data_IF_552093148789
#
_entry.id   IF_552093148789
#
_cell.length_a   1.000
_cell.length_b   1.000
_cell.length_c   1.000
_cell.angle_alpha   90.00
_cell.angle_beta   90.00
_cell.angle_gamma   90.00
#
_symmetry.space_group_name_H-M   'P 1'
#
loop_
_entity.id
_entity.type
_entity.pdbx_description
1 polymer ?
#
# COMPACT_ATOMS: atom_id res chain seq x y z
N UNK A 1 11.03 13.04 -0.45
CA UNK A 1 11.03 12.20 0.17
C UNK A 1 9.87 11.66 0.95
N UNK A 2 9.20 10.34 1.54
CA UNK A 2 8.29 10.24 2.40
C UNK A 2 8.48 8.81 2.57
N UNK A 3 7.38 8.76 3.99
CA UNK A 3 7.81 7.33 4.76
C UNK A 3 6.73 6.38 4.93
N UNK A 4 6.83 5.16 4.66
CA UNK A 4 5.44 4.70 5.19
C UNK A 4 5.86 3.69 6.69
N UNK A 5 4.70 3.12 7.30
CA UNK A 5 5.11 2.69 8.28
C UNK A 5 3.33 1.79 8.97
N UNK A 6 3.32 1.09 9.71
CA UNK A 6 2.27 0.47 9.80
C UNK A 6 2.15 0.83 10.92
N UNK A 7 0.74 1.68 11.66
CA UNK A 7 -0.16 1.80 12.62
C UNK A 7 -0.46 0.55 13.30
N UNK A 8 -0.94 0.17 12.97
CA UNK A 8 -1.07 -1.94 12.96
C UNK A 8 -1.14 -2.49 11.85
N UNK A 9 -1.16 -3.79 12.07
CA UNK A 9 -1.16 -4.81 11.24
C UNK A 9 -2.28 -4.46 9.82
N UNK A 10 -3.04 -3.64 10.23
CA UNK A 10 -4.45 -3.38 9.19
C UNK A 10 -4.12 -1.79 8.48
N UNK A 11 -3.42 -1.71 9.46
CA UNK A 11 -3.72 0.52 8.83
C UNK A 11 -2.15 0.80 8.36
N UNK A 12 -2.16 1.32 7.24
CA UNK A 12 -0.50 1.58 6.96
C UNK A 12 -0.64 3.39 6.33
N UNK A 13 0.17 4.06 7.11
CA UNK A 13 0.44 5.33 6.82
C UNK A 13 1.62 5.92 6.44
N UNK A 14 0.89 6.78 5.21
CA UNK A 14 2.12 7.12 4.10
C UNK A 14 1.90 8.84 5.03
N UNK A 15 3.55 9.08 5.00
CA UNK A 15 3.95 10.65 5.70
C UNK A 15 4.67 11.35 4.58
N UNK A 16 4.28 11.81 3.61
CA UNK A 16 4.81 12.69 3.03
C UNK A 16 5.09 14.36 3.51
N UNK A 17 6.17 14.75 2.31
CA UNK A 17 6.68 16.32 3.01
C UNK A 17 5.07 17.08 3.68
N UNK A 18 4.36 17.58 3.32
CA UNK A 18 3.43 18.26 4.39
C UNK A 18 1.91 17.86 4.84
N UNK A 19 1.89 16.49 4.01
CA UNK A 19 0.21 15.49 4.09
C UNK A 19 0.98 14.02 4.56
N UNK A 20 0.41 13.64 5.62
CA UNK A 20 -0.34 12.29 6.36
C UNK A 20 -1.62 11.73 5.69
N UNK A 21 -1.16 10.63 4.90
CA UNK A 21 -2.25 9.96 4.80
C UNK A 21 -2.51 8.10 5.86
N UNK A 22 -3.74 7.74 6.43
CA UNK A 22 -3.71 6.80 6.97
C UNK A 22 -4.53 5.70 5.56
N UNK A 23 -4.10 4.41 5.25
CA UNK A 23 -5.10 4.02 5.16
C UNK A 23 -5.74 2.47 5.66
N UNK A 24 -6.68 2.15 6.12
CA UNK A 24 -7.42 0.89 6.36
C UNK A 24 -8.15 0.33 5.78
N UNK A 25 -7.00 -0.86 5.43
CA UNK A 25 -7.43 -1.85 4.54
C UNK A 25 -8.40 -2.81 4.64
N UNK A 26 -8.66 -3.20 5.87
CA UNK A 26 -10.37 -4.49 6.44
C UNK A 26 -11.29 -3.35 6.32
N UNK A 27 -11.12 -2.15 6.68
CA UNK A 27 -12.38 -0.99 6.71
C UNK A 27 -12.46 -0.41 5.53
N UNK A 28 -11.62 -0.62 4.83
CA UNK A 28 -11.58 0.18 3.84
C UNK A 28 -11.86 1.85 3.66
N UNK A 29 -10.75 2.53 4.31
CA UNK A 29 -10.85 3.71 4.80
C UNK A 29 -10.26 4.50 4.53
N UNK A 30 -10.00 5.59 4.21
CA UNK A 30 -8.98 6.75 4.11
C UNK A 30 -9.43 7.54 5.42
N UNK A 31 -7.91 8.09 6.07
CA UNK A 31 -8.23 9.16 7.09
C UNK A 31 -6.65 10.14 6.58
N UNK A 32 -7.13 11.03 6.37
CA UNK A 32 -6.39 12.04 6.32
C UNK A 32 -5.86 13.04 7.45
N UNK A 33 -4.95 13.70 7.89
CA UNK A 33 -4.77 14.69 8.95
C UNK A 33 -5.47 16.19 8.68
N UNK A 34 -5.41 16.00 7.57
CA UNK A 34 -6.51 17.33 7.24
C UNK A 34 -7.92 17.19 7.79
N UNK A 35 -8.81 18.04 8.18
CA UNK A 35 -10.40 18.46 8.79
C UNK A 35 -11.21 17.87 7.72
N UNK A 36 -10.63 16.90 6.56
CA UNK A 36 -11.62 16.26 5.46
C UNK A 36 -12.41 15.11 6.12
N UNK A 37 -11.62 14.36 7.71
CA UNK A 37 -12.78 13.26 8.29
C UNK A 37 -12.39 12.11 7.37
N UNK A 38 -13.33 10.97 7.67
CA UNK A 38 -12.69 10.17 7.13
C UNK A 38 -13.29 9.53 5.98
N UNK A 39 -12.74 9.33 4.88
CA UNK A 39 -13.10 8.62 3.28
C UNK A 39 -13.56 7.01 3.35
N UNK A 40 -14.69 6.74 3.17
CA UNK A 40 -15.22 5.61 2.46
C UNK A 40 -15.78 5.09 1.41
N UNK A 41 -15.16 3.96 0.59
CA UNK A 41 -15.51 3.47 -0.56
C UNK A 41 -15.01 4.55 -1.64
N UNK A 42 -15.16 4.00 -3.18
CA UNK A 42 -14.63 4.26 -4.30
C UNK A 42 -14.68 5.42 -4.54
N UNK A 43 -13.36 6.11 -5.33
CA UNK A 43 -13.01 7.48 -5.74
C UNK A 43 -11.58 7.90 -5.94
N UNK A 44 -11.82 8.89 -6.65
CA UNK A 44 -10.14 9.16 -6.72
C UNK A 44 -9.88 10.92 -5.84
N UNK A 45 -9.00 10.68 -5.22
CA UNK A 45 -8.94 11.56 -3.79
C UNK A 45 -7.72 12.82 -3.89
N UNK A 46 -7.25 13.60 -3.72
CA UNK A 46 -6.06 14.35 -3.59
C UNK A 46 -6.29 14.79 -2.18
N UNK A 47 -4.61 14.35 -1.53
CA UNK A 47 -4.45 14.90 -0.69
C UNK A 47 -3.16 15.82 -0.22
N UNK A 48 -3.23 16.66 -0.48
CA UNK A 48 -1.74 17.67 -1.22
C UNK A 48 -0.66 16.75 -2.21
N UNK A 49 -0.07 16.26 -1.99
CA UNK A 49 0.90 15.90 -3.16
C UNK A 49 0.64 14.15 -3.17
N UNK A 50 -0.18 13.65 -2.48
CA UNK A 50 -0.61 12.43 -2.18
C UNK A 50 -1.94 12.03 -2.89
N UNK A 51 -1.89 11.57 -4.33
CA UNK A 51 -2.95 11.00 -5.40
C UNK A 51 -3.34 9.92 -5.32
N UNK A 52 -5.02 9.52 -4.55
CA UNK A 52 -4.96 8.24 -4.30
C UNK A 52 -6.63 7.74 -5.50
N UNK A 53 -6.29 6.22 -5.98
CA UNK A 53 -7.56 5.75 -6.55
C UNK A 53 -8.16 4.72 -5.68
N UNK A 54 -9.16 4.77 -4.81
CA UNK A 54 -9.85 3.60 -4.38
C UNK A 54 -10.69 2.93 -5.68
N UNK A 55 -10.29 1.64 -5.41
CA UNK A 55 -11.13 0.71 -6.53
C UNK A 55 -12.18 -0.19 -5.97
N UNK A 56 -13.71 -0.27 -6.49
CA UNK A 56 -14.39 -1.32 -5.90
C UNK A 56 -14.02 -2.49 -5.91
N UNK A 57 -14.01 -4.00 -4.91
CA UNK A 57 -13.62 -5.08 -5.55
C UNK A 57 -14.68 -5.57 -6.05
N UNK A 58 -14.73 -6.91 -6.75
CA UNK A 58 -16.00 -7.53 -7.16
C UNK A 58 -16.96 -8.26 -5.75
N UNK A 59 -15.81 -8.72 -4.70
CA UNK A 59 -15.94 -9.18 -3.50
C UNK A 59 -16.94 -7.99 -1.93
N UNK A 60 -16.55 -7.10 -2.91
CA UNK A 60 -16.67 -6.18 -1.66
C UNK A 60 -15.13 -5.86 -1.29
N UNK A 61 -15.65 -4.59 -0.67
CA UNK A 61 -14.78 -3.17 -0.10
C UNK A 61 -13.93 -2.84 -1.50
N UNK A 62 -12.48 -2.67 -0.93
CA UNK A 62 -11.57 -1.43 -1.83
C UNK A 62 -10.22 -1.80 -1.86
N UNK A 63 -9.49 -1.51 -2.99
CA UNK A 63 -8.45 -1.75 -3.16
C UNK A 63 -8.05 -0.27 -3.60
N UNK A 64 -6.57 -0.11 -3.38
CA UNK A 64 -5.76 1.61 -3.60
C UNK A 64 -4.61 1.24 -4.27
N UNK A 65 -4.76 2.61 -5.29
CA UNK A 65 -3.54 3.13 -5.85
C UNK A 65 -3.35 4.55 -4.97
N UNK A 66 -1.56 4.78 -4.82
CA UNK A 66 -1.60 5.70 -4.29
C UNK A 66 -0.26 6.32 -5.06
N UNK A 67 -0.36 7.20 -5.35
CA UNK A 67 0.79 7.87 -6.34
C UNK A 67 1.60 9.47 -5.39
N UNK A 68 2.75 9.02 -4.99
CA UNK A 68 3.72 10.06 -4.21
C UNK A 68 5.00 9.81 -4.67
N UNK A 69 5.31 11.47 -5.26
CA UNK A 69 6.87 11.31 -5.76
C UNK A 69 6.99 10.61 -6.63
N UNK A 70 6.09 10.10 -7.55
CA UNK A 70 6.54 9.39 -9.25
C UNK A 70 6.52 8.24 -8.44
N UNK A 71 6.03 7.44 -7.33
CA UNK A 71 5.85 6.23 -6.99
C UNK A 71 4.60 5.92 -6.45
N UNK A 72 4.51 4.47 -7.03
CA UNK A 72 3.53 4.08 -6.90
C UNK A 72 3.46 3.05 -5.96
N UNK A 73 1.88 3.08 -5.11
CA UNK A 73 1.84 2.38 -3.84
C UNK A 73 0.09 1.65 -4.46
N UNK A 74 0.43 0.17 -3.52
CA UNK A 74 -0.66 -0.49 -4.02
C UNK A 74 -1.20 -0.96 -2.69
N UNK A 75 -2.26 -1.03 -2.04
CA UNK A 75 -2.89 -1.76 -1.23
C UNK A 75 -4.34 -2.60 -1.44
N UNK A 76 -3.65 -4.14 -0.84
CA UNK A 76 -4.93 -5.09 -1.54
C UNK A 76 -5.01 -5.84 -0.23
N UNK A 77 -6.79 -6.14 0.61
CA UNK A 77 -6.78 -6.41 1.47
C UNK A 77 -7.14 -8.34 0.55
N UNK A 78 -7.74 -8.92 1.83
CA UNK A 78 -7.83 -10.72 1.53
C UNK A 78 -8.99 -10.48 0.84
N UNK A 79 -9.72 -9.59 0.69
CA UNK A 79 -10.95 -10.53 -0.11
C UNK A 79 -10.94 -9.55 -1.64
N UNK A 80 -9.86 -9.18 -2.51
CA UNK A 80 -9.43 -9.01 -3.77
C UNK A 80 -9.69 -10.40 -4.24
N UNK A 81 -10.34 -10.53 -5.69
CA UNK A 81 -9.38 -11.64 -6.65
C UNK A 81 -8.43 -11.63 -7.49
N UNK A 82 -8.30 -12.46 -7.82
CA UNK A 82 -6.99 -11.79 -8.78
C UNK A 82 -7.13 -11.21 -10.07
N UNK A 83 -8.27 -10.99 -10.32
CA UNK A 83 -9.10 -10.44 -11.86
C UNK A 83 -9.03 -8.87 -11.38
N UNK A 84 -9.11 -8.60 -10.07
CA UNK A 84 -9.52 -6.95 -9.41
C UNK A 84 -8.19 -6.36 -9.82
N UNK A 85 -6.66 -7.08 -10.13
CA UNK A 85 -5.73 -6.35 -9.52
C UNK A 85 -5.48 -6.04 -11.13
N UNK A 86 -5.77 -6.59 -12.19
CA UNK A 86 -6.06 -6.34 -13.39
C UNK A 86 -5.86 -4.10 -13.24
N UNK A 87 -7.13 -3.79 -12.54
CA UNK A 87 -7.00 -2.66 -12.69
C UNK A 87 -6.36 -1.82 -11.70
N UNK A 88 -5.53 -2.15 -11.05
CA UNK A 88 -4.21 -1.77 -10.15
C UNK A 88 -3.32 -0.82 -10.89
N UNK A 89 -3.18 -1.22 -12.51
CA UNK A 89 -2.01 -1.14 -12.80
C UNK A 89 -0.45 -1.58 -12.27
N UNK A 90 0.86 -0.91 -12.84
CA UNK A 90 2.13 -1.16 -12.56
C UNK A 90 2.37 -0.31 -10.95
N UNK A 91 2.62 -1.42 -9.83
CA UNK A 91 3.30 -0.99 -8.39
C UNK A 91 4.27 -1.46 -8.49
N UNK A 92 4.91 -0.13 -7.65
CA UNK A 92 6.42 -0.12 -6.97
C UNK A 92 6.55 -1.20 -5.70
N UNK A 93 5.41 -0.44 -4.77
CA UNK A 93 5.53 -1.33 -3.07
C UNK A 93 4.35 -1.61 -3.17
N UNK A 94 4.10 -2.83 -2.95
CA UNK A 94 2.48 -3.41 -2.34
C UNK A 94 2.58 -4.04 -0.83
N UNK A 95 1.36 -3.10 -0.62
CA UNK A 95 0.98 -3.88 0.97
C UNK A 95 -0.47 -4.35 0.57
N UNK A 96 -0.25 -6.03 1.07
CA UNK A 96 -1.33 -6.65 1.22
C UNK A 96 -1.29 -7.79 2.19
N UNK A 97 -2.51 -8.52 2.05
CA UNK A 97 -2.86 -9.37 3.08
C UNK A 97 -2.81 -10.81 2.90
N UNK A 98 -2.44 -11.21 1.92
CA UNK A 98 -1.83 -12.56 0.95
C UNK A 98 -1.03 -12.36 -0.04
N UNK A 99 0.14 -13.56 0.05
CA UNK A 99 0.96 -13.73 -0.69
C UNK A 99 0.77 -14.17 -2.26
N UNK A 100 -0.65 -14.38 -2.19
CA UNK A 100 -0.91 -15.32 -3.96
C UNK A 100 -0.96 -13.61 -4.75
N UNK A 101 -1.05 -12.51 -4.16
CA UNK A 101 -0.75 -11.37 -5.14
C UNK A 101 0.10 -10.63 -5.86
N UNK A 102 1.20 -11.11 -4.67
CA UNK A 102 2.55 -10.76 -4.90
C UNK A 102 3.23 -10.94 -6.65
N UNK A 103 2.93 -12.13 -7.30
CA UNK A 103 3.37 -13.08 -8.23
C UNK A 103 2.62 -12.23 -9.36
N UNK A 104 1.43 -11.96 -9.16
CA UNK A 104 0.77 -10.66 -9.93
C UNK A 104 0.74 -9.47 -10.30
N UNK A 105 1.32 -8.60 -8.82
CA UNK A 105 1.27 -7.16 -9.47
C UNK A 105 3.47 -7.25 -9.96
N UNK A 106 4.04 -8.01 -9.09
CA UNK A 106 5.66 -8.15 -9.09
C UNK A 106 5.59 -6.49 -8.58
N UNK A 107 5.87 -6.45 -7.48
CA UNK A 107 6.22 -5.24 -7.20
C UNK A 107 8.03 -5.27 -6.41
N UNK A 108 9.25 -4.27 -6.54
CA UNK A 108 9.89 -4.10 -6.09
C UNK A 108 9.90 -4.31 -4.44
N UNK A 109 9.21 -3.89 -4.07
CA UNK A 109 8.54 -3.91 -2.38
C UNK A 109 7.28 -4.34 -1.91
N UNK A 110 7.34 -5.36 -0.65
CA UNK A 110 6.47 -5.92 -0.36
C UNK A 110 6.34 -5.92 1.05
N UNK A 111 4.93 -4.77 1.42
CA UNK A 111 5.01 -4.68 2.71
C UNK A 111 3.46 -5.45 3.24
N UNK A 112 4.36 -6.48 3.85
CA UNK A 112 3.17 -7.59 5.25
C UNK A 112 2.28 -6.80 5.65
N UNK A 113 0.98 -6.84 5.83
CA UNK A 113 -0.41 -6.36 6.59
C UNK A 113 -1.15 -7.56 6.91
N UNK A 114 -2.39 -6.98 7.94
CA UNK A 114 -2.81 -8.23 8.26
C UNK A 114 -2.11 -9.44 8.85
N UNK A 115 -1.18 -9.81 9.31
CA UNK A 115 -0.23 -11.03 9.57
C UNK A 115 -0.18 -12.00 8.36
N UNK A 116 0.18 -11.37 6.95
CA UNK A 116 -0.14 -11.85 5.86
C UNK A 116 1.25 -12.87 5.91
N UNK A 117 1.03 -13.99 6.07
CA UNK A 117 2.15 -15.20 6.15
C UNK A 117 3.03 -14.89 4.67
N UNK A 118 4.60 -14.77 4.52
CA UNK A 118 5.42 -14.21 3.23
C UNK A 118 6.47 -15.61 3.40
N UNK A 119 6.83 -16.53 4.16
CA UNK A 119 7.49 -17.29 4.20
C UNK A 119 8.03 -18.48 2.83
N UNK A 120 6.85 -18.06 2.26
CA UNK A 120 7.12 -18.89 0.90
C UNK A 120 7.58 -17.71 -0.52
N UNK A 121 7.53 -16.90 -0.01
CA UNK A 121 8.16 -15.55 -0.97
C UNK A 121 9.67 -15.43 -0.84
N UNK A 122 10.08 -15.67 -1.93
CA UNK A 122 11.67 -15.93 -1.96
C UNK A 122 12.11 -14.58 -2.25
N UNK A 123 12.33 -13.84 -1.15
CA UNK A 123 12.86 -12.43 -0.67
C UNK A 123 13.87 -11.74 0.31
N UNK A 124 14.80 -11.44 0.37
CA UNK A 124 15.26 -10.40 1.87
C UNK A 124 14.47 -9.91 2.49
N UNK A 125 14.21 -10.59 3.82
CA UNK A 125 13.42 -9.68 4.86
C UNK A 125 13.91 -8.75 5.34
N UNK A 126 13.25 -7.26 5.58
CA UNK A 126 14.10 -6.36 6.02
C UNK A 126 13.13 -6.27 7.64
N UNK A 127 13.53 -6.17 8.74
CA UNK A 127 12.34 -6.01 9.81
C UNK A 127 13.10 -4.48 10.20
N UNK A 128 11.79 -3.75 10.14
CA UNK A 128 12.26 -2.38 10.49
C UNK A 128 10.69 -1.69 11.00
N UNK A 129 10.94 -0.46 11.32
CA UNK A 129 9.46 0.01 11.59
C UNK A 129 9.13 0.95 10.74
N UNK A 130 10.06 1.36 9.80
CA UNK A 130 9.64 2.68 8.96
C UNK A 130 10.37 2.19 7.45
N UNK A 131 9.73 2.36 6.41
CA UNK A 131 10.20 2.48 5.14
C UNK A 131 10.53 4.10 4.62
N UNK A 132 11.24 4.61 4.53
CA UNK A 132 12.19 5.76 3.79
C UNK A 132 12.10 5.57 2.21
N UNK A 133 11.67 6.63 1.93
CA UNK A 133 11.80 6.31 0.54
C UNK A 133 12.12 7.57 -0.20
N UNK A 134 13.67 7.89 -0.64
CA UNK A 134 14.16 9.08 -1.05
C UNK A 134 13.79 9.88 -2.23
N UNK A 135 13.32 8.57 -3.19
CA UNK A 135 13.22 8.88 -4.42
C UNK A 135 13.06 7.65 -5.35
N UNK A 136 12.75 7.39 -6.57
CA UNK A 136 12.83 6.67 -7.18
C UNK A 136 13.42 5.62 -7.47
N UNK A 137 14.64 6.12 -7.39
CA UNK A 137 16.05 5.40 -7.51
C UNK A 137 16.41 4.54 -6.18
N UNK A 138 15.81 4.90 -5.36
CA UNK A 138 16.01 4.47 -4.14
C UNK A 138 15.37 2.61 -3.78
N UNK A 139 14.42 2.34 -4.66
CA UNK A 139 13.52 1.33 -5.09
C UNK A 139 14.66 0.30 -5.20
N UNK A 140 14.89 -1.08 -4.83
CA UNK A 140 15.39 -1.90 -4.63
C UNK A 140 15.44 -2.54 -6.47
N UNK A 141 16.34 -3.25 -6.55
CA UNK A 141 16.63 -3.93 -8.23
C UNK A 141 16.14 -5.49 -8.02
N UNK A 142 15.83 -6.07 -6.92
CA UNK A 142 15.47 -6.94 -6.90
C UNK A 142 14.88 -6.50 -5.45
N UNK A 143 13.10 -7.80 -5.69
CA UNK A 143 12.54 -7.51 -5.15
C UNK A 143 12.63 -7.85 -3.30
N UNK A 144 12.36 -7.13 -2.58
CA UNK A 144 12.59 -6.82 -0.95
C UNK A 144 10.97 -7.05 -0.10
N UNK A 145 10.98 -7.89 1.21
CA UNK A 145 10.28 -7.57 1.69
C UNK A 145 10.01 -7.05 3.15
N UNK A 146 9.68 -5.84 3.62
CA UNK A 146 9.70 -4.88 4.48
C UNK A 146 8.45 -5.19 5.38
N UNK A 147 9.38 -5.92 6.69
CA UNK A 147 8.27 -6.01 7.41
C UNK A 147 8.20 -5.20 8.31
N UNK A 148 7.36 -4.52 8.50
CA UNK A 148 7.02 -2.99 9.42
C UNK A 148 6.00 -3.48 10.80
N UNK A 149 6.03 -4.25 10.68
CA UNK A 149 5.38 -4.83 12.21
C UNK A 149 5.73 -4.44 13.30
#
# INVERSE_FOLDING_TARGET
MFEIELKNSDEMVIRAKDNNVSINVVQSTINADLKVGMIRGAGEFEIGDIAIIAKSLKGGGVMYRIDVEGIKIGIVGSTAVIEDLDELGPIDILGCSDAKYVPVVEPKIVIPMVNMDFAEIKASVKNEKKLKIKNANSLPAVMEIWNLD
#
